data_IF_336939708999
#
_entry.id   IF_336939708999
#
_cell.length_a   1.000
_cell.length_b   1.000
_cell.length_c   1.000
_cell.angle_alpha   90.00
_cell.angle_beta   90.00
_cell.angle_gamma   90.00
#
_symmetry.space_group_name_H-M   'P 1'
#
loop_
_entity.id
_entity.type
_entity.pdbx_description
1 polymer ?
#
# COMPACT_ATOMS: atom_id res chain seq x y z
N UNK A 1 4.25 -6.56 -17.81
CA UNK A 1 3.15 -7.26 -18.64
C UNK A 1 2.91 -8.84 -18.32
N UNK A 2 3.52 -8.99 -18.27
CA UNK A 2 3.63 -10.91 -18.21
C UNK A 2 3.53 -11.86 -16.52
N UNK A 3 3.77 -10.86 -15.79
CA UNK A 3 3.31 -11.51 -14.42
C UNK A 3 1.80 -11.23 -13.83
N UNK A 4 1.02 -10.04 -14.81
CA UNK A 4 0.11 -10.15 -14.25
C UNK A 4 -1.06 -10.80 -15.13
N UNK A 5 -0.39 -11.47 -16.49
CA UNK A 5 -1.34 -12.40 -17.32
C UNK A 5 -0.86 -14.06 -16.44
N UNK A 6 0.28 -14.55 -15.76
CA UNK A 6 -0.02 -15.88 -15.01
C UNK A 6 -0.51 -15.36 -14.10
N UNK A 7 -1.27 -14.62 -13.01
CA UNK A 7 -1.43 -14.89 -11.85
C UNK A 7 -3.32 -14.62 -11.93
N UNK A 8 -3.47 -13.80 -13.55
CA UNK A 8 -5.30 -13.94 -13.79
C UNK A 8 -5.71 -14.77 -14.74
N UNK A 9 -4.97 -15.16 -16.02
CA UNK A 9 -5.13 -16.18 -16.75
C UNK A 9 -5.57 -17.49 -15.86
N UNK A 10 -6.74 -17.66 -16.50
CA UNK A 10 -7.41 -19.20 -16.57
C UNK A 10 -6.35 -20.00 -16.70
N UNK A 11 -6.27 -21.11 -16.66
CA UNK A 11 -5.02 -21.93 -17.33
C UNK A 11 -5.38 -22.83 -18.23
N UNK A 12 -7.42 -23.42 -18.10
CA UNK A 12 -7.94 -23.99 -19.24
C UNK A 12 -8.26 -23.46 -20.35
N UNK A 13 -8.92 -21.64 -20.04
CA UNK A 13 -9.22 -21.20 -20.97
C UNK A 13 -8.83 -19.96 -21.48
N UNK A 14 -7.56 -19.98 -20.69
CA UNK A 14 -6.84 -18.29 -21.35
C UNK A 14 -6.89 -16.98 -21.53
N UNK A 15 -8.34 -16.90 -21.04
CA UNK A 15 -8.89 -15.68 -20.38
C UNK A 15 -8.39 -14.85 -19.54
N UNK A 16 -8.47 -13.58 -19.47
CA UNK A 16 -8.32 -12.65 -18.50
C UNK A 16 -9.58 -13.35 -17.62
N UNK A 17 -9.51 -13.59 -15.96
CA UNK A 17 -10.22 -14.06 -15.34
C UNK A 17 -10.84 -12.56 -14.33
N UNK A 18 -11.10 -11.65 -15.43
CA UNK A 18 -11.68 -9.95 -14.62
C UNK A 18 -13.54 -10.08 -14.76
N UNK A 19 -14.47 -11.00 -15.23
CA UNK A 19 -15.60 -10.97 -15.49
C UNK A 19 -16.30 -12.37 -15.49
N UNK A 20 -16.02 -13.58 -15.08
CA UNK A 20 -16.45 -14.66 -14.57
C UNK A 20 -16.76 -15.11 -13.24
N UNK A 21 -17.46 -14.45 -12.20
CA UNK A 21 -18.30 -14.82 -11.13
C UNK A 21 -17.05 -14.99 -10.20
N UNK A 22 -16.52 -14.59 -10.03
CA UNK A 22 -15.00 -14.67 -9.03
C UNK A 22 -16.34 -13.93 -7.95
N UNK A 23 -16.43 -14.74 -6.61
CA UNK A 23 -17.39 -14.06 -5.65
C UNK A 23 -16.37 -13.51 -4.93
N UNK A 24 -15.89 -12.11 -5.22
CA UNK A 24 -14.76 -11.67 -4.05
C UNK A 24 -15.65 -11.43 -2.67
N UNK A 25 -14.97 -12.25 -1.34
CA UNK A 25 -15.53 -11.93 -0.24
C UNK A 25 -14.90 -10.25 -0.15
N UNK A 26 -15.57 -9.61 0.32
CA UNK A 26 -15.83 -8.08 0.52
C UNK A 26 -15.85 -8.10 2.14
N UNK A 27 -15.01 -8.26 3.09
CA UNK A 27 -14.65 -8.23 4.35
C UNK A 27 -14.91 -6.75 5.09
N UNK A 28 -15.36 -6.91 5.83
CA UNK A 28 -15.32 -5.45 7.09
C UNK A 28 -14.22 -6.18 8.22
N UNK A 29 -13.71 -5.23 8.12
CA UNK A 29 -12.36 -5.60 9.42
C UNK A 29 -12.76 -4.60 11.01
N UNK A 30 -12.51 -6.21 11.67
CA UNK A 30 -13.47 -5.82 12.89
C UNK A 30 -12.61 -4.04 13.55
N UNK A 31 -11.82 -4.06 13.35
CA UNK A 31 -11.34 -2.62 14.09
C UNK A 31 -12.13 -1.23 13.59
N UNK A 32 -12.64 -1.13 12.19
CA UNK A 32 -13.08 -0.77 11.51
C UNK A 32 -14.87 -0.64 11.64
N UNK A 33 -15.25 -1.61 12.27
CA UNK A 33 -16.67 -1.95 12.71
C UNK A 33 -16.76 -1.25 14.48
N UNK A 34 -15.49 -1.37 15.03
CA UNK A 34 -15.58 -0.96 16.30
C UNK A 34 -15.48 0.68 16.56
N UNK A 35 -14.50 0.41 15.72
CA UNK A 35 -14.31 2.59 15.33
C UNK A 35 -15.69 2.74 14.75
N UNK A 36 -16.28 2.78 13.65
CA UNK A 36 -17.50 2.78 13.68
C UNK A 36 -18.45 3.44 14.69
N UNK A 37 -18.98 2.95 15.65
CA UNK A 37 -20.09 2.64 16.80
C UNK A 37 -19.07 3.89 17.63
N UNK A 38 -17.49 3.69 17.55
CA UNK A 38 -17.34 5.10 18.78
C UNK A 38 -17.66 6.54 18.33
N UNK A 39 -17.44 6.65 16.38
CA UNK A 39 -17.80 7.93 15.58
C UNK A 39 -19.32 7.88 16.04
N UNK A 40 -20.48 6.43 15.94
CA UNK A 40 -21.26 7.13 15.94
C UNK A 40 -21.98 7.40 17.42
N UNK A 41 -21.46 7.39 18.35
CA UNK A 41 -21.32 7.51 19.79
C UNK A 41 -21.45 8.89 20.06
N UNK A 42 -20.55 9.11 18.89
CA UNK A 42 -19.24 10.79 19.46
C UNK A 42 -18.36 10.43 20.61
N UNK A 43 -18.26 9.54 21.03
CA UNK A 43 -17.29 9.35 21.98
C UNK A 43 -15.33 9.80 21.81
N UNK A 44 -15.80 11.19 22.36
CA UNK A 44 -14.87 11.42 22.28
C UNK A 44 -13.48 10.96 23.24
N UNK A 45 -13.93 10.50 24.32
CA UNK A 45 -13.01 9.47 25.47
C UNK A 45 -11.66 8.88 24.72
N UNK A 46 -10.94 8.28 24.93
CA UNK A 46 -9.83 7.62 24.87
C UNK A 46 -9.81 6.32 24.69
N UNK A 47 -9.84 5.72 23.46
CA UNK A 47 -10.77 4.33 23.26
C UNK A 47 -9.47 3.00 23.11
N UNK A 48 -9.64 1.96 23.59
CA UNK A 48 -8.47 1.16 23.11
C UNK A 48 -8.82 0.24 22.08
N UNK A 49 -7.87 0.06 20.77
CA UNK A 49 -8.64 -1.18 20.20
C UNK A 49 -8.00 -2.15 20.18
N UNK A 50 -7.75 -3.33 20.59
CA UNK A 50 -7.02 -4.67 20.50
C UNK A 50 -7.33 -5.23 19.78
N UNK A 51 -6.85 -5.76 19.11
CA UNK A 51 -6.90 -6.41 18.44
C UNK A 51 -6.09 -8.11 17.58
N UNK A 52 -6.83 -9.30 17.40
CA UNK A 52 -5.86 -10.44 17.09
C UNK A 52 -4.74 -10.45 16.19
N UNK A 53 -4.98 -9.65 15.40
CA UNK A 53 -3.89 -9.32 13.97
C UNK A 53 -4.21 -8.19 13.87
N UNK A 54 -2.51 -7.33 13.58
CA UNK A 54 -2.23 -6.10 13.16
C UNK A 54 -2.89 -5.38 12.22
N UNK A 55 -3.51 -4.36 12.44
CA UNK A 55 -4.45 -3.55 11.62
C UNK A 55 -3.59 -3.57 10.37
N UNK A 56 -4.58 -3.48 9.40
CA UNK A 56 -3.91 -2.94 7.84
C UNK A 56 -3.74 -1.80 7.32
N UNK A 57 -3.31 -1.58 6.34
CA UNK A 57 -3.07 -0.20 5.85
C UNK A 57 -4.36 1.00 5.50
N UNK A 58 -5.59 0.17 5.13
CA UNK A 58 -6.50 0.92 4.96
C UNK A 58 -7.42 1.10 6.05
N UNK A 59 -7.08 0.30 7.07
CA UNK A 59 -7.06 0.56 8.61
C UNK A 59 -6.86 1.49 9.62
N UNK A 60 -5.81 1.41 9.27
CA UNK A 60 -4.22 2.49 9.69
C UNK A 60 -4.79 4.12 9.46
N UNK A 61 -4.85 3.91 8.34
CA UNK A 61 -5.33 5.51 7.26
C UNK A 61 -6.96 6.00 7.90
N UNK A 62 -7.78 4.87 7.83
CA UNK A 62 -8.98 5.35 8.35
C UNK A 62 -8.98 5.73 10.13
N UNK A 63 -8.33 5.06 10.84
CA UNK A 63 -8.02 5.40 11.82
C UNK A 63 -7.40 6.75 12.50
N UNK A 64 -6.38 7.00 11.75
CA UNK A 64 -5.42 8.09 11.32
C UNK A 64 -6.45 9.50 11.03
N UNK A 65 -7.50 8.96 9.97
CA UNK A 65 -8.38 10.31 9.86
C UNK A 65 -9.36 10.37 10.66
N UNK A 66 -9.77 9.86 11.71
CA UNK A 66 -10.67 9.33 12.99
C UNK A 66 -9.94 10.31 14.02
N UNK A 67 -8.59 10.00 13.98
CA UNK A 67 -7.68 10.95 15.00
C UNK A 67 -7.57 12.62 14.84
N UNK A 68 -7.22 12.63 13.14
CA UNK A 68 -7.61 13.89 12.50
C UNK A 68 -8.47 15.14 13.42
N UNK A 69 -9.55 14.01 13.38
CA UNK A 69 -10.99 14.86 13.35
C UNK A 69 -10.94 14.89 15.06
N UNK A 70 -10.35 14.63 15.74
CA UNK A 70 -10.12 14.37 17.53
C UNK A 70 -10.66 13.26 17.92
N UNK A 71 -11.07 12.35 17.84
CA UNK A 71 -11.25 10.86 18.38
C UNK A 71 -9.48 10.20 18.89
N UNK A 72 -9.92 9.84 20.00
CA UNK A 72 -8.67 9.43 20.76
C UNK A 72 -8.62 8.00 20.69
N UNK A 73 -8.38 7.29 19.86
CA UNK A 73 -8.39 6.33 19.47
C UNK A 73 -6.50 5.11 19.12
N UNK A 74 -6.41 4.19 20.49
CA UNK A 74 -5.08 3.66 20.15
C UNK A 74 -5.47 2.54 19.94
N UNK A 75 -4.45 1.98 18.97
CA UNK A 75 -4.86 0.44 18.42
C UNK A 75 -3.35 0.40 18.75
N UNK A 76 -3.74 -1.51 19.14
CA UNK A 76 -2.52 -2.36 19.52
C UNK A 76 -0.99 -2.37 18.53
N UNK A 77 -0.92 -3.12 16.71
CA UNK A 77 -0.07 -2.88 16.25
C UNK A 77 -0.63 -2.36 14.83
N UNK A 78 0.20 -2.20 14.10
CA UNK A 78 -0.05 -1.94 12.28
C UNK A 78 0.58 -2.40 11.55
N UNK A 79 0.42 -3.04 10.65
CA UNK A 79 0.85 -3.73 9.14
C UNK A 79 0.65 -2.85 7.73
N UNK A 80 1.61 -2.51 7.50
CA UNK A 80 1.31 -1.52 6.01
C UNK A 80 1.10 -2.48 4.83
N UNK A 81 0.75 -3.30 4.81
CA UNK A 81 0.34 -4.36 3.80
C UNK A 81 -1.39 -4.23 3.49
N UNK A 82 -1.41 -3.82 2.11
CA UNK A 82 -2.47 -3.70 1.66
C UNK A 82 -3.12 -5.29 1.33
N UNK A 83 -4.69 -4.96 1.76
CA UNK A 83 -5.66 -6.36 1.68
C UNK A 83 -6.79 -5.85 0.67
N UNK A 84 -6.87 -6.66 -0.59
CA UNK A 84 -8.46 -6.96 -1.07
C UNK A 84 -9.24 -7.22 -0.16
N UNK A 85 -10.52 -7.03 -1.54
CA UNK A 85 -11.55 -7.09 0.00
C UNK A 85 -11.83 -6.39 0.73
N UNK A 86 -11.74 -5.27 1.18
CA UNK A 86 -11.73 -4.49 2.09
C UNK A 86 -13.01 -3.29 1.70
N UNK A 87 -14.11 -3.26 2.90
CA UNK A 87 -15.25 -2.80 2.79
C UNK A 87 -15.24 -1.49 4.44
N UNK A 88 -15.96 -0.17 3.51
CA UNK A 88 -15.75 0.61 4.42
C UNK A 88 -16.81 0.72 5.45
N UNK A 89 -16.79 1.08 6.65
CA UNK A 89 -17.65 0.62 7.63
C UNK A 89 -19.00 2.10 7.49
N UNK A 90 -20.32 1.50 7.87
CA UNK A 90 -21.18 1.54 7.70
C UNK A 90 -20.89 3.04 9.23
N UNK A 91 -21.41 4.29 8.66
CA UNK A 91 -21.05 5.39 9.89
C UNK A 91 -22.53 6.23 9.72
N UNK A 92 -23.40 6.49 10.49
CA UNK A 92 -24.37 7.30 10.58
C UNK A 92 -23.92 9.16 9.92
N UNK A 93 -22.57 9.81 10.27
CA UNK A 93 -22.61 11.04 9.50
C UNK A 93 -21.89 11.11 8.40
N UNK A 94 -22.71 10.82 7.29
CA UNK A 94 -22.47 11.12 5.84
C UNK A 94 -21.05 11.88 5.29
N UNK A 95 -21.02 12.83 6.16
CA UNK A 95 -19.90 14.06 6.14
C UNK A 95 -18.64 13.22 6.56
N UNK A 96 -18.56 12.14 7.62
CA UNK A 96 -17.50 11.94 7.81
C UNK A 96 -17.04 11.05 6.89
N UNK A 97 -18.28 9.90 6.76
CA UNK A 97 -18.25 8.71 5.96
C UNK A 97 -17.79 9.39 4.16
N UNK A 98 -17.71 10.27 3.61
CA UNK A 98 -17.04 10.90 2.19
C UNK A 98 -16.19 11.71 2.53
N UNK A 99 -15.63 12.61 3.65
CA UNK A 99 -14.38 13.15 3.89
C UNK A 99 -13.41 11.87 4.23
N UNK A 100 -13.82 11.19 4.78
CA UNK A 100 -12.98 9.35 5.11
C UNK A 100 -12.29 9.22 3.76
N UNK A 101 -13.64 8.59 2.66
CA UNK A 101 -13.32 7.86 1.77
C UNK A 101 -12.38 8.68 0.70
N UNK A 102 -12.71 10.40 0.71
CA UNK A 102 -11.87 11.32 -0.15
C UNK A 102 -10.42 11.05 0.58
N UNK A 103 -10.11 10.82 1.49
CA UNK A 103 -8.81 10.80 2.52
C UNK A 103 -8.42 9.63 2.10
N UNK A 104 -9.29 8.61 2.42
CA UNK A 104 -8.23 6.64 1.76
C UNK A 104 -7.62 7.03 0.21
N UNK A 105 -8.84 7.27 -1.03
CA UNK A 105 -8.59 7.83 -2.46
C UNK A 105 -7.40 8.53 -2.55
N UNK A 106 -7.11 9.99 -1.82
CA UNK A 106 -6.14 10.39 -2.01
C UNK A 106 -4.46 9.68 -1.92
N UNK A 107 -4.64 8.89 -0.33
CA UNK A 107 -3.36 8.33 0.01
C UNK A 107 -2.83 6.99 -0.87
N UNK A 108 -4.10 6.44 -1.61
CA UNK A 108 -3.96 5.57 -2.68
C UNK A 108 -3.26 5.93 -3.67
N UNK A 109 -3.92 6.89 -4.02
CA UNK A 109 -3.45 7.65 -5.51
C UNK A 109 -1.66 7.87 -5.12
N UNK A 110 -1.39 8.43 -3.77
CA UNK A 110 -0.26 8.40 -3.94
C UNK A 110 0.75 7.45 -4.00
N UNK A 111 0.37 6.66 -3.64
CA UNK A 111 1.00 5.03 -3.02
C UNK A 111 1.33 4.37 -4.73
N UNK A 112 0.24 4.42 -5.50
CA UNK A 112 0.27 3.94 -7.15
C UNK A 112 1.46 4.68 -7.69
N UNK A 113 1.17 6.41 -7.30
CA UNK A 113 2.03 7.21 -8.04
C UNK A 113 3.83 7.09 -7.58
N UNK A 114 4.07 6.97 -6.76
CA UNK A 114 5.14 6.71 -5.59
C UNK A 114 5.82 5.22 -6.33
N UNK A 115 4.93 4.33 -6.16
CA UNK A 115 5.44 3.21 -6.98
C UNK A 115 5.49 3.25 -8.39
N UNK A 116 4.91 3.89 -8.88
CA UNK A 116 5.00 3.97 -10.63
C UNK A 116 6.52 4.73 -10.66
N UNK A 117 6.59 6.02 -10.49
CA UNK A 117 7.69 6.54 -10.19
C UNK A 117 9.08 6.06 -9.84
N UNK A 118 9.33 5.22 -8.80
CA UNK A 118 10.12 4.27 -8.94
C UNK A 118 10.34 3.44 -9.73
N UNK A 119 9.53 2.75 -10.42
CA UNK A 119 9.54 1.57 -11.12
C UNK A 119 10.04 2.71 -12.59
N UNK A 120 9.79 3.02 -12.95
CA UNK A 120 10.40 4.28 -14.37
C UNK A 120 11.65 4.53 -14.23
N UNK A 121 12.15 5.18 -12.91
CA UNK A 121 13.21 5.77 -12.18
C UNK A 121 14.40 3.88 -12.68
N UNK A 122 13.89 3.23 -12.30
CA UNK A 122 15.27 2.02 -12.02
C UNK A 122 14.90 1.45 -13.66
N UNK A 123 13.92 1.73 -14.48
CA UNK A 123 14.10 0.95 -15.89
C UNK A 123 14.88 2.23 -16.57
N UNK A 124 15.34 3.08 -16.34
CA UNK A 124 15.86 4.06 -17.16
C UNK A 124 17.67 4.05 -16.79
N UNK A 125 17.74 3.89 -15.84
CA UNK A 125 19.11 3.42 -15.21
C UNK A 125 20.03 2.07 -15.94
N UNK A 126 19.38 1.20 -16.62
CA UNK A 126 20.18 0.04 -17.40
C UNK A 126 20.34 0.92 -19.26
N UNK A 127 20.05 1.59 -19.60
CA UNK A 127 20.71 2.42 -20.44
C UNK A 127 22.54 2.60 -20.55
N UNK A 128 23.15 1.25 -20.11
CA UNK A 128 25.14 1.80 -20.66
C UNK A 128 24.72 1.11 -21.99
N UNK A 129 24.60 2.41 -22.85
CA UNK A 129 25.04 2.16 -24.25
C UNK A 129 26.67 1.70 -24.51
N UNK A 130 26.72 0.87 -24.25
CA UNK A 130 27.94 0.35 -24.51
C UNK A 130 28.87 1.08 -25.78
N UNK A 131 28.75 2.55 -26.08
CA UNK A 131 29.73 2.68 -26.87
C UNK A 131 31.27 1.86 -26.89
N UNK A 132 31.13 1.26 -27.94
CA UNK A 132 32.95 0.97 -28.40
C UNK A 132 33.88 1.93 -28.37
N UNK A 133 34.10 2.58 -27.45
CA UNK A 133 35.94 2.32 -27.82
C UNK A 133 36.98 1.37 -27.96
N UNK A 134 37.50 1.69 -29.11
CA UNK A 134 38.77 0.40 -29.61
C UNK A 134 39.75 0.59 -29.06
N UNK A 135 40.44 -0.29 -28.06
CA UNK A 135 41.47 -0.27 -27.55
C UNK A 135 42.87 0.48 -28.42
N UNK A 136 43.83 0.98 -26.88
CA UNK A 136 45.34 0.44 -27.28
C UNK A 136 45.74 1.24 -25.81
N UNK A 137 46.47 0.63 -25.22
CA UNK A 137 47.51 0.11 -24.40
C UNK A 137 47.87 0.70 -22.74
N UNK A 138 47.41 0.20 -22.00
CA UNK A 138 48.28 -0.32 -21.15
C UNK A 138 49.41 0.67 -20.11
N UNK A 139 49.25 0.92 -18.83
CA UNK A 139 50.20 1.06 -17.90
C UNK A 139 49.18 0.79 -17.14
N UNK A 140 50.08 -0.51 -15.78
CA UNK A 140 49.58 -0.48 -14.41
C UNK A 140 49.58 0.88 -13.36
N UNK A 141 48.90 0.92 -12.16
CA UNK A 141 49.68 1.19 -10.90
C UNK A 141 48.60 1.04 -9.92
N UNK A 142 49.05 0.00 -9.12
CA UNK A 142 48.61 0.24 -7.36
C UNK A 142 47.50 0.73 -6.94
N UNK A 143 46.67 0.74 -6.03
CA UNK A 143 45.99 1.03 -4.59
C UNK A 143 45.06 0.60 -4.34
N UNK A 144 44.90 0.30 -3.01
CA UNK A 144 43.94 -0.27 -2.67
C UNK A 144 42.72 1.22 -1.28
N UNK A 145 41.76 1.05 -1.51
CA UNK A 145 40.92 1.22 -0.09
C UNK A 145 39.79 1.48 -0.03
N UNK A 146 39.09 0.31 0.27
CA UNK A 146 37.93 0.93 1.82
C UNK A 146 37.00 2.21 1.21
N UNK A 147 35.41 1.53 1.28
CA UNK A 147 34.97 1.93 2.08
C UNK A 147 33.27 1.04 2.43
N UNK A 148 32.91 0.58 3.02
CA UNK A 148 31.56 -0.46 3.37
C UNK A 148 30.19 0.48 3.43
N UNK A 149 29.01 0.10 3.47
CA UNK A 149 27.89 0.48 3.63
C UNK A 149 27.00 1.03 2.56
N UNK A 150 25.64 0.92 2.54
CA UNK A 150 24.66 -0.24 3.28
C UNK A 150 23.45 -0.57 2.48
N UNK A 151 22.92 -1.58 3.45
CA UNK A 151 21.78 -2.25 2.91
C UNK A 151 20.40 -1.47 2.15
N UNK A 152 19.30 -2.20 1.11
CA UNK A 152 18.19 -2.03 1.44
C UNK A 152 17.44 -3.38 0.65
#
# INVERSE_FOLDING_TARGET
MERLRNTYIDKVTHQLQLDNGIKQRIFLHVEMNILASIIDEKNMNRQFIAVSKSCCYLCELYIDFARKRGYKVIISETYKKLYDGWKLPHVVNNNFKNESLKHLLENLNLIIENKIKRYTRSLLADSDSTANSVNDNANNDDSDQNCLLEKF
#
